data_IF_524568489332
#
_entry.id   IF_524568489332
#
_cell.length_a   1.000
_cell.length_b   1.000
_cell.length_c   1.000
_cell.angle_alpha   90.00
_cell.angle_beta   90.00
_cell.angle_gamma   90.00
#
_symmetry.space_group_name_H-M   'P 1'
#
loop_
_entity.id
_entity.type
_entity.pdbx_description
1 polymer ?
#
# COMPACT_ATOMS: atom_id res chain seq x y z
N UNK A 1 18.76 -17.50 -0.88
CA UNK A 1 18.86 -15.93 0.02
C UNK A 1 18.37 -15.06 -1.18
N UNK A 2 17.35 -14.92 -1.25
CA UNK A 2 16.75 -13.67 -2.07
C UNK A 2 16.81 -12.65 -1.66
N UNK A 3 17.83 -11.81 -1.63
CA UNK A 3 17.22 -10.57 -0.93
C UNK A 3 16.71 -9.30 -1.81
N UNK A 4 15.22 -9.88 -1.24
CA UNK A 4 14.24 -8.47 -2.41
C UNK A 4 14.20 -7.26 -1.99
N UNK A 5 15.39 -6.55 -2.61
CA UNK A 5 15.15 -4.99 -2.18
C UNK A 5 13.65 -4.75 -2.40
N UNK A 6 12.84 -4.42 -1.52
CA UNK A 6 11.45 -4.67 -1.75
C UNK A 6 11.50 -3.34 -2.44
N UNK A 7 10.35 -2.86 -3.61
CA UNK A 7 10.42 -2.08 -4.41
C UNK A 7 10.17 -0.80 -2.60
N UNK A 8 11.05 0.56 -3.43
CA UNK A 8 10.59 1.48 -2.68
C UNK A 8 9.38 2.42 -3.62
N UNK A 9 8.46 2.56 -3.00
CA UNK A 9 7.34 3.18 -2.91
C UNK A 9 7.03 4.50 -2.80
N UNK A 10 7.28 5.62 -3.58
CA UNK A 10 6.98 6.88 -3.38
C UNK A 10 5.33 7.29 -2.94
N UNK A 11 5.09 7.79 -1.44
CA UNK A 11 3.84 8.02 -1.07
C UNK A 11 3.60 9.02 -1.95
N UNK A 12 3.87 10.07 -2.34
CA UNK A 12 3.70 10.88 -3.34
C UNK A 12 3.17 11.56 -4.29
N UNK A 13 3.12 9.80 -5.16
CA UNK A 13 2.68 9.39 -6.23
C UNK A 13 1.30 8.95 -6.24
N UNK A 14 0.83 8.62 -4.82
CA UNK A 14 -0.46 8.21 -4.40
C UNK A 14 -1.35 8.92 -3.26
N UNK A 15 -2.41 8.84 -4.03
CA UNK A 15 -3.03 10.28 -3.05
C UNK A 15 -3.70 9.31 -1.39
N UNK A 16 -4.30 8.20 -1.53
CA UNK A 16 -4.56 7.57 -0.26
C UNK A 16 -3.11 7.34 0.77
N UNK A 17 -2.27 6.62 -0.15
CA UNK A 17 -0.98 6.32 0.71
C UNK A 17 -0.51 7.64 1.46
N UNK A 18 -0.51 8.89 0.98
CA UNK A 18 -0.05 10.28 1.49
C UNK A 18 -1.22 10.90 2.53
N UNK A 19 -2.30 10.38 2.27
CA UNK A 19 -3.20 10.63 3.37
C UNK A 19 -3.23 9.50 4.67
N UNK A 20 -3.15 8.36 4.51
CA UNK A 20 -2.51 7.45 5.42
C UNK A 20 -1.36 7.96 6.13
N UNK A 21 -0.31 8.53 5.25
CA UNK A 21 0.95 8.85 6.00
C UNK A 21 1.07 10.57 6.68
N UNK A 22 0.06 10.76 7.26
CA UNK A 22 -0.58 12.07 7.22
C UNK A 22 0.25 12.45 8.29
N UNK A 23 0.70 11.57 9.70
CA UNK A 23 1.39 11.68 10.63
C UNK A 23 2.66 11.38 10.76
N UNK A 24 3.37 11.12 9.55
CA UNK A 24 4.66 10.79 9.38
C UNK A 24 5.13 11.22 7.78
N UNK A 25 6.61 11.37 7.38
CA UNK A 25 7.23 12.04 6.31
C UNK A 25 6.89 11.60 5.20
N UNK A 26 5.75 12.03 4.37
CA UNK A 26 5.27 11.79 2.92
C UNK A 26 6.30 12.05 2.07
N UNK A 27 7.33 12.69 2.18
CA UNK A 27 8.58 12.83 1.57
C UNK A 27 9.95 11.54 1.57
N UNK A 28 9.18 10.71 2.43
CA UNK A 28 9.90 9.42 2.56
C UNK A 28 9.92 7.88 1.68
N UNK A 29 10.89 7.42 0.64
CA UNK A 29 10.22 6.60 -0.06
C UNK A 29 10.00 5.66 0.92
N UNK A 30 8.60 4.72 0.77
CA UNK A 30 8.90 3.34 2.08
C UNK A 30 9.00 2.23 1.35
N UNK A 31 9.68 1.46 2.06
CA UNK A 31 9.44 -0.40 1.24
C UNK A 31 8.17 -0.80 1.05
N UNK A 32 8.24 -1.24 -0.34
CA UNK A 32 6.77 -1.98 -0.61
C UNK A 32 5.59 -2.69 0.54
N UNK A 33 6.57 -3.62 1.24
CA UNK A 33 5.90 -4.24 2.74
C UNK A 33 5.00 -3.12 3.63
N UNK A 34 5.87 -2.19 4.03
CA UNK A 34 5.68 -1.42 4.69
C UNK A 34 4.68 -0.06 3.83
N UNK A 35 4.48 0.03 3.23
CA UNK A 35 3.18 0.67 2.17
C UNK A 35 1.80 -0.86 2.32
N UNK A 36 2.13 -1.68 1.80
CA UNK A 36 0.93 -3.06 2.14
C UNK A 36 0.86 -2.85 3.74
N UNK A 37 1.46 -2.54 4.82
CA UNK A 37 1.01 -2.47 6.11
C UNK A 37 -0.06 -1.57 6.37
N UNK A 38 0.72 -0.43 5.96
CA UNK A 38 -0.25 0.83 5.92
C UNK A 38 -1.62 0.83 5.15
N UNK A 39 -1.73 0.07 4.07
CA UNK A 39 -2.78 -0.34 3.22
C UNK A 39 -3.62 -0.61 4.39
N UNK A 40 -3.42 -2.15 4.76
CA UNK A 40 -4.33 -3.37 5.34
C UNK A 40 -4.86 -2.59 6.77
N UNK A 41 -3.48 -2.28 7.39
CA UNK A 41 -3.97 -1.76 9.18
C UNK A 41 -5.04 -0.45 8.85
N UNK A 42 -4.73 0.59 7.92
CA UNK A 42 -5.56 1.59 7.42
C UNK A 42 -7.17 1.84 5.96
N UNK A 43 -7.16 0.41 6.03
CA UNK A 43 -8.23 -0.22 4.95
C UNK A 43 -9.51 0.90 4.96
N UNK A 44 -9.65 0.79 6.00
CA UNK A 44 -10.99 1.39 6.57
C UNK A 44 -11.02 2.96 6.39
N UNK A 45 -9.84 3.57 6.24
CA UNK A 45 -9.83 5.34 6.11
C UNK A 45 -9.49 5.45 4.47
N UNK A 46 -9.24 4.09 3.60
CA UNK A 46 -9.14 4.00 2.22
C UNK A 46 -10.17 4.80 1.54
N UNK A 47 -9.96 5.63 0.60
CA UNK A 47 -11.11 6.35 0.24
C UNK A 47 -10.91 5.47 -1.52
N UNK A 48 -11.66 4.49 -1.82
CA UNK A 48 -12.08 3.86 -3.08
C UNK A 48 -12.29 4.93 -4.15
N UNK A 49 -13.26 5.92 -3.93
CA UNK A 49 -13.08 6.96 -4.88
C UNK A 49 -12.17 8.00 -5.20
N UNK A 50 -11.03 7.85 -4.55
CA UNK A 50 -9.48 8.59 -4.36
C UNK A 50 -8.55 7.94 -5.10
N UNK A 51 -8.83 6.44 -4.96
CA UNK A 51 -8.06 5.77 -5.64
C UNK A 51 -7.53 5.50 -7.02
N UNK A 52 -6.97 5.64 -7.38
CA UNK A 52 -6.44 6.11 -8.86
C UNK A 52 -6.11 4.61 -9.58
N UNK A 53 -5.81 4.41 -10.86
CA UNK A 53 -5.92 3.07 -11.49
C UNK A 53 -4.56 2.59 -11.58
N UNK A 54 -3.61 3.55 -11.11
CA UNK A 54 -2.08 3.02 -10.81
C UNK A 54 -1.93 2.28 -9.36
N UNK A 55 -2.55 3.35 -8.37
CA UNK A 55 -2.31 2.76 -7.13
C UNK A 55 -3.44 1.76 -7.06
N UNK A 56 -4.52 1.40 -7.33
CA UNK A 56 -5.11 0.06 -6.98
C UNK A 56 -4.27 -0.96 -8.02
N UNK A 57 -3.51 -0.90 -8.76
CA UNK A 57 -3.14 -2.19 -9.78
C UNK A 57 -1.85 -2.38 -8.18
N UNK A 58 -0.65 -0.99 -8.07
CA UNK A 58 -0.30 -1.48 -6.81
C UNK A 58 -0.70 -2.44 -5.66
N UNK A 59 -1.97 -1.89 -4.74
CA UNK A 59 -2.26 -2.03 -3.93
C UNK A 59 -2.57 -3.53 -4.49
N UNK A 60 -3.33 -4.08 -5.43
CA UNK A 60 -3.00 -5.74 -6.13
C UNK A 60 -2.24 -6.72 -6.34
N UNK A 61 -0.92 -5.84 -6.33
CA UNK A 61 0.36 -6.76 -6.76
C UNK A 61 0.75 -6.63 -5.06
N UNK A 62 1.00 -5.87 -3.94
CA UNK A 62 0.83 -5.81 -2.82
C UNK A 62 0.66 -7.27 -2.03
N UNK A 63 -1.03 -6.51 -2.35
CA UNK A 63 -1.61 -8.11 -1.87
C UNK A 63 -1.16 -9.65 -2.26
N UNK A 64 -1.08 -9.25 -3.44
CA UNK A 64 -0.65 -11.13 -3.89
C UNK A 64 0.96 -10.83 -3.76
N UNK A 65 1.71 -10.14 -3.12
CA UNK A 65 3.56 -10.82 -2.66
C UNK A 65 3.16 -10.85 -1.59
N UNK A 66 2.33 -9.52 -0.29
CA UNK A 66 2.88 -9.84 1.16
C UNK A 66 1.27 -10.55 2.02
N UNK A 67 -0.03 -10.19 0.92
CA UNK A 67 -1.45 -10.30 1.30
C UNK A 67 -1.41 -11.82 1.57
N UNK A 68 -0.72 -13.10 0.85
CA UNK A 68 -0.50 -14.57 1.36
C UNK A 68 -1.48 -15.03 1.79
N UNK A 69 -2.81 -14.62 0.84
CA UNK A 69 -3.95 -15.18 0.86
C UNK A 69 -5.39 -14.86 1.98
N UNK A 70 -4.90 -14.03 2.64
CA UNK A 70 -6.19 -13.41 3.78
C UNK A 70 -6.74 -12.53 3.44
N UNK A 71 -7.35 -11.55 2.18
CA UNK A 71 -8.41 -10.86 1.89
C UNK A 71 -9.08 -11.37 1.32
N UNK A 72 -9.73 -12.33 1.22
CA UNK A 72 -10.79 -12.73 0.45
C UNK A 72 -11.49 -14.10 1.02
N UNK A 73 -11.92 -13.67 2.48
CA UNK A 73 -12.89 -14.43 3.05
C UNK A 73 -14.38 -13.08 4.07
N UNK A 74 -14.49 -12.28 3.39
CA UNK A 74 -16.37 -12.05 3.33
C UNK A 74 -16.77 -13.70 3.01
N UNK A 75 -17.26 -14.20 3.25
CA UNK A 75 -18.09 -15.41 3.26
C UNK A 75 -19.20 -15.27 4.40
#
# INVERSE_FOLDING_TARGET
MQTHVAPMIDPAEFPELQALLWNRDVARLIPANEAFALYERNWRFVDQTRLTTREKLLIQNLAREFGHGILLTAG
#
